data_IF_896549232817
#
_entry.id   IF_896549232817
#
_cell.length_a   1.000
_cell.length_b   1.000
_cell.length_c   1.000
_cell.angle_alpha   90.00
_cell.angle_beta   90.00
_cell.angle_gamma   90.00
#
_symmetry.space_group_name_H-M   'P 1'
#
loop_
_entity.id
_entity.type
_entity.pdbx_description
1 polymer ?
#
# COMPACT_ATOMS: atom_id res chain seq x y z
N UNK A 1 14.87 2.75 25.36
CA UNK A 1 13.79 1.83 25.81
C UNK A 1 13.57 0.70 24.42
N UNK A 2 13.59 -0.59 24.45
CA UNK A 2 14.51 -1.72 23.87
C UNK A 2 13.86 -2.35 22.66
N UNK A 3 13.91 -1.83 21.12
CA UNK A 3 13.20 -2.31 20.20
C UNK A 3 13.81 -3.50 19.77
N UNK A 4 13.33 -4.56 20.65
CA UNK A 4 13.39 -5.91 20.76
C UNK A 4 12.49 -6.76 20.92
N UNK A 5 12.20 -7.89 20.51
CA UNK A 5 10.97 -8.83 20.92
C UNK A 5 11.36 -10.65 20.71
N UNK A 6 10.99 -11.10 21.84
CA UNK A 6 11.20 -12.50 21.76
C UNK A 6 10.80 -13.19 20.36
N UNK A 7 11.25 -13.66 19.76
CA UNK A 7 10.93 -14.89 18.60
C UNK A 7 9.97 -15.69 18.91
N UNK A 8 9.01 -15.84 18.77
CA UNK A 8 7.70 -17.11 18.84
C UNK A 8 8.84 -18.54 19.08
N UNK A 9 8.61 -19.50 19.54
CA UNK A 9 9.42 -20.32 19.63
C UNK A 9 8.72 -21.50 18.66
N UNK A 10 7.79 -21.16 17.95
CA UNK A 10 7.26 -22.10 17.08
C UNK A 10 7.85 -20.97 15.71
N UNK A 11 8.76 -20.17 15.03
CA UNK A 11 9.20 -19.35 14.51
C UNK A 11 10.43 -19.86 14.22
N UNK A 12 11.25 -19.94 13.24
CA UNK A 12 12.52 -19.89 12.69
C UNK A 12 12.95 -18.50 13.04
N UNK A 13 14.61 -18.20 13.09
CA UNK A 13 15.06 -17.41 12.76
C UNK A 13 14.81 -16.64 11.79
N UNK A 14 15.14 -17.32 10.12
CA UNK A 14 14.51 -16.25 8.68
C UNK A 14 13.06 -15.93 9.06
N UNK A 15 12.62 -16.55 9.85
CA UNK A 15 10.62 -15.80 9.66
C UNK A 15 10.61 -14.64 10.44
N UNK A 16 10.97 -14.90 11.75
CA UNK A 16 11.88 -13.75 12.74
C UNK A 16 12.22 -12.80 12.49
N UNK A 17 13.01 -12.88 11.58
CA UNK A 17 14.12 -11.85 10.53
C UNK A 17 13.19 -10.80 9.74
N UNK A 18 12.04 -11.58 8.92
CA UNK A 18 11.66 -10.99 7.43
C UNK A 18 10.70 -10.24 8.24
N UNK A 19 9.93 -10.55 9.28
CA UNK A 19 8.52 -10.22 10.06
C UNK A 19 8.97 -8.55 10.24
N UNK A 20 9.93 -8.30 11.11
CA UNK A 20 9.95 -6.77 12.03
C UNK A 20 9.98 -5.72 11.12
N UNK A 21 11.13 -5.67 10.34
CA UNK A 21 10.81 -4.67 9.16
C UNK A 21 9.64 -4.06 8.45
N UNK A 22 8.91 -5.62 8.03
CA UNK A 22 7.75 -5.33 6.93
C UNK A 22 6.38 -5.53 7.60
N UNK A 23 6.40 -6.08 8.96
CA UNK A 23 5.19 -6.18 9.73
C UNK A 23 4.93 -4.53 9.91
N UNK A 24 6.09 -3.87 10.93
CA UNK A 24 6.13 -2.47 11.37
C UNK A 24 5.97 -1.69 10.74
N UNK A 25 6.59 -1.80 9.07
CA UNK A 25 6.31 -0.60 8.21
C UNK A 25 4.82 -0.83 7.62
N UNK A 26 4.19 -1.84 7.87
CA UNK A 26 2.48 -2.07 7.38
C UNK A 26 1.70 -1.84 8.37
N UNK A 27 2.43 -1.38 9.67
CA UNK A 27 1.04 -1.03 10.96
C UNK A 27 1.36 0.05 10.72
N UNK A 28 2.98 0.92 11.09
CA UNK A 28 3.30 2.15 11.13
C UNK A 28 1.88 2.93 10.03
N UNK A 29 2.37 2.22 8.85
CA UNK A 29 1.15 3.04 7.45
C UNK A 29 0.17 2.85 7.39
N UNK A 30 -0.39 1.54 8.13
CA UNK A 30 -2.13 2.18 8.01
C UNK A 30 -2.34 2.57 9.31
N UNK A 31 -1.80 2.27 10.47
CA UNK A 31 -2.11 3.01 11.92
C UNK A 31 -2.16 4.13 12.15
N UNK A 32 -0.65 4.66 12.44
CA UNK A 32 -0.19 5.86 12.50
C UNK A 32 -0.71 6.94 11.57
N UNK A 33 0.16 6.38 10.16
CA UNK A 33 0.10 7.86 9.05
C UNK A 33 -1.39 7.47 8.35
N UNK A 34 -2.07 5.92 8.04
CA UNK A 34 -3.19 6.54 6.88
C UNK A 34 -4.88 6.35 8.36
N UNK A 35 -4.47 6.19 9.85
CA UNK A 35 -5.29 6.28 10.67
C UNK A 35 -6.77 5.47 10.00
N UNK A 36 -6.38 4.11 9.28
CA UNK A 36 -7.66 3.15 8.94
C UNK A 36 -8.26 2.82 9.91
N UNK A 37 -9.48 3.45 9.38
CA UNK A 37 -10.72 2.41 9.91
C UNK A 37 -11.53 1.52 9.60
N UNK A 38 -12.12 1.18 10.44
CA UNK A 38 -13.15 -0.45 9.70
C UNK A 38 -14.02 0.21 8.49
N UNK A 39 -14.23 1.23 8.00
CA UNK A 39 -14.70 2.08 7.25
C UNK A 39 -14.08 2.34 6.15
N UNK A 40 -13.08 2.20 6.31
CA UNK A 40 -11.76 3.03 5.63
C UNK A 40 -12.03 2.18 3.63
N UNK A 41 -12.07 2.60 2.59
CA UNK A 41 -11.54 1.90 1.34
C UNK A 41 -10.02 1.99 1.37
N UNK A 42 -9.26 0.88 1.27
CA UNK A 42 -8.11 0.89 1.17
C UNK A 42 -7.45 0.61 -0.20
N UNK A 43 -6.16 1.51 -0.86
CA UNK A 43 -5.70 0.58 -1.75
C UNK A 43 -4.59 0.13 -1.35
N UNK A 44 -3.78 -1.30 -1.24
CA UNK A 44 -2.37 -1.90 -1.33
C UNK A 44 -1.75 -1.81 -2.31
N UNK A 45 -0.79 -1.37 -2.64
CA UNK A 45 0.00 -1.49 -3.72
C UNK A 45 0.71 -2.63 -3.63
N UNK A 46 1.64 -3.54 -4.36
CA UNK A 46 2.30 -4.61 -4.65
C UNK A 46 1.95 -5.66 -3.21
N UNK A 47 0.54 -5.85 -3.32
CA UNK A 47 0.54 -7.00 -2.06
C UNK A 47 0.66 -8.15 -1.93
N UNK A 48 1.34 -8.84 -2.76
CA UNK A 48 1.90 -10.28 -3.19
C UNK A 48 3.32 -9.81 -2.63
N UNK A 49 4.14 -8.27 -2.11
CA UNK A 49 4.93 -8.11 -1.28
C UNK A 49 4.97 -8.74 -0.24
N UNK A 50 6.42 -8.59 0.55
CA UNK A 50 6.53 -8.18 1.70
C UNK A 50 5.61 -7.60 2.71
N UNK A 51 5.72 -5.93 2.88
CA UNK A 51 4.96 -5.31 3.26
C UNK A 51 3.16 -5.21 3.13
N UNK A 52 3.03 -5.47 1.86
CA UNK A 52 1.98 -6.07 1.24
C UNK A 52 1.20 -6.97 1.97
N UNK A 53 1.34 -8.01 2.28
CA UNK A 53 0.77 -9.19 2.63
C UNK A 53 0.58 -9.00 4.15
N UNK A 54 1.76 -7.93 4.87
CA UNK A 54 1.16 -7.75 6.00
C UNK A 54 0.36 -6.95 6.32
N UNK A 55 -0.01 -5.93 5.44
CA UNK A 55 -1.16 -4.74 5.22
C UNK A 55 -2.32 -5.80 5.39
N UNK A 56 -2.40 -6.42 4.54
CA UNK A 56 -3.42 -7.32 4.33
C UNK A 56 -4.32 -8.18 5.21
N UNK A 57 -3.11 -9.04 5.90
CA UNK A 57 -3.22 -10.14 6.73
C UNK A 57 -4.10 -8.48 8.24
N UNK A 58 -2.85 -7.50 8.22
CA UNK A 58 -4.15 -6.21 9.36
C UNK A 58 -5.03 -6.18 9.37
N UNK A 59 -5.15 -5.59 7.99
CA UNK A 59 -6.55 -5.21 7.69
C UNK A 59 -7.76 -6.36 7.77
N UNK A 60 -7.54 -7.51 7.77
CA UNK A 60 -8.25 -8.57 8.34
C UNK A 60 -8.18 -8.84 9.51
N UNK A 61 -6.95 -8.96 10.65
CA UNK A 61 -7.36 -8.72 11.75
C UNK A 61 -8.22 -7.73 12.36
N UNK A 62 -8.32 -6.69 11.80
CA UNK A 62 -9.01 -5.66 12.53
C UNK A 62 -10.56 -6.08 12.17
N UNK A 63 -10.72 -6.71 11.39
CA UNK A 63 -12.15 -7.28 11.58
C UNK A 63 -12.76 -8.44 12.44
N UNK A 64 -12.75 -8.28 13.81
CA UNK A 64 -13.10 -9.33 14.72
C UNK A 64 -14.72 -9.35 15.36
N UNK A 65 -15.68 -8.70 13.96
CA UNK A 65 -16.78 -8.98 13.77
C UNK A 65 -17.14 -9.63 12.88
N UNK A 66 -18.43 -10.45 12.91
CA UNK A 66 -19.19 -10.84 11.57
C UNK A 66 -19.80 -10.16 10.94
N UNK A 67 -19.19 -9.86 9.84
CA UNK A 67 -20.02 -9.11 8.48
C UNK A 67 -18.98 -7.67 8.65
N UNK A 68 -18.02 -7.53 8.38
CA UNK A 68 -17.16 -6.31 7.84
C UNK A 68 -16.21 -6.43 7.58
N UNK A 69 -15.89 -5.83 6.06
CA UNK A 69 -14.82 -5.72 5.38
C UNK A 69 -14.17 -4.47 4.87
N UNK A 70 -13.46 -4.03 5.87
CA UNK A 70 -12.72 -3.07 5.01
C UNK A 70 -12.50 -3.11 3.12
N UNK A 71 -13.32 -2.03 2.97
CA UNK A 71 -13.09 -2.32 1.52
C UNK A 71 -11.70 -1.91 0.69
N UNK A 72 -11.00 -3.35 0.10
CA UNK A 72 -9.79 -3.39 0.26
C UNK A 72 -9.25 -3.84 -1.23
N UNK A 73 -8.35 -3.04 -2.26
CA UNK A 73 -8.33 -2.99 -3.47
C UNK A 73 -6.44 -3.43 -3.32
N UNK A 74 -5.81 -4.08 -4.43
CA UNK A 74 -4.59 -4.49 -4.32
C UNK A 74 -4.04 -4.92 -5.16
N UNK A 75 -2.88 -4.05 -5.58
CA UNK A 75 -2.31 -4.73 -7.21
C UNK A 75 -1.02 -5.29 -6.59
N UNK A 76 -1.25 -6.37 -8.03
CA UNK A 76 0.28 -7.46 -7.97
C UNK A 76 0.65 -6.67 -9.89
N UNK A 77 1.79 -7.59 -10.29
CA UNK A 77 2.56 -7.88 -11.19
C UNK A 77 2.57 -8.58 -12.53
N UNK A 78 2.06 -9.83 -11.66
CA UNK A 78 1.80 -11.12 -12.73
C UNK A 78 0.33 -11.34 -12.01
N UNK A 79 -0.35 -12.40 -12.77
CA UNK A 79 -0.89 -13.39 -12.68
C UNK A 79 -0.58 -14.54 -11.21
N UNK A 80 0.06 -15.11 -11.73
CA UNK A 80 1.06 -15.81 -10.74
C UNK A 80 0.50 -15.29 -9.39
N UNK A 81 0.85 -13.86 -9.01
CA UNK A 81 0.84 -14.04 -7.69
C UNK A 81 -0.67 -13.41 -7.09
N UNK A 82 -1.53 -12.80 -8.16
CA UNK A 82 -2.97 -12.77 -8.37
C UNK A 82 -3.30 -14.26 -7.90
N UNK A 83 -3.30 -15.07 -8.27
CA UNK A 83 -3.59 -16.96 -7.71
C UNK A 83 -2.56 -17.27 -6.41
N UNK A 84 -1.54 -16.81 -5.92
CA UNK A 84 -1.35 -16.85 -4.81
C UNK A 84 -1.63 -16.02 -3.41
N UNK A 85 -2.15 -14.69 -4.00
CA UNK A 85 -3.25 -14.10 -3.00
C UNK A 85 -4.64 -14.42 -2.99
N UNK A 86 -5.03 -15.08 -4.36
CA UNK A 86 -6.46 -15.94 -4.08
C UNK A 86 -6.46 -17.07 -3.43
N UNK A 87 -5.45 -17.85 -2.96
CA UNK A 87 -5.29 -18.99 -2.18
C UNK A 87 -4.63 -18.57 -1.18
N UNK A 88 -4.18 -17.71 -0.93
CA UNK A 88 -3.31 -17.06 0.63
C UNK A 88 -4.48 -16.65 1.50
N UNK A 89 -5.47 -15.61 1.15
CA UNK A 89 -6.15 -14.65 1.82
C UNK A 89 -7.51 -14.95 0.89
N UNK A 90 -8.44 -16.09 1.16
CA UNK A 90 -9.62 -16.27 0.51
C UNK A 90 -10.50 -15.33 0.80
N UNK A 91 -10.32 -14.34 1.63
CA UNK A 91 -11.45 -13.02 1.43
C UNK A 91 -11.24 -12.01 0.45
N UNK A 92 -10.30 -12.11 -0.23
CA UNK A 92 -9.93 -11.15 -1.73
C UNK A 92 -10.96 -11.93 -2.05
N UNK A 93 -11.65 -10.94 -3.24
CA UNK A 93 -12.29 -10.80 -4.50
C UNK A 93 -11.53 -10.93 -5.85
N UNK A 94 -11.68 -11.72 -6.43
CA UNK A 94 -10.87 -11.74 -7.54
C UNK A 94 -10.86 -10.17 -8.42
N UNK A 95 -11.88 -9.23 -8.32
CA UNK A 95 -12.05 -7.99 -8.73
C UNK A 95 -11.70 -7.27 -7.70
N UNK A 96 -10.82 -7.32 -6.66
CA UNK A 96 -10.08 -6.73 -5.98
C UNK A 96 -8.64 -6.58 -6.40
N UNK A 97 -8.20 -7.67 -6.92
CA UNK A 97 -6.65 -7.55 -7.21
C UNK A 97 -6.71 -7.69 -8.47
N UNK A 98 -6.22 -6.19 -8.96
CA UNK A 98 -5.62 -5.61 -10.16
C UNK A 98 -4.25 -6.21 -10.52
N UNK A 99 -3.73 -6.24 -11.47
CA UNK A 99 -3.14 -7.63 -11.90
C UNK A 99 -2.79 -6.14 -13.11
N UNK A 100 -1.24 -5.66 -12.77
CA UNK A 100 -0.48 -4.27 -13.09
C UNK A 100 0.01 -4.72 -15.03
N UNK A 101 -0.69 -4.66 -15.70
CA UNK A 101 0.06 -4.65 -17.25
C UNK A 101 0.04 -3.82 -17.93
N UNK A 102 1.39 -3.64 -19.11
CA UNK A 102 1.07 -2.94 -20.04
C UNK A 102 0.35 -2.82 -21.08
N UNK A 103 0.09 -3.92 -21.44
CA UNK A 103 -1.30 -4.18 -22.49
C UNK A 103 -3.10 -4.41 -22.22
N UNK A 104 -3.67 -3.86 -22.33
CA UNK A 104 -4.98 -4.02 -21.60
C UNK A 104 -5.44 -2.62 -21.01
N UNK A 105 -6.41 -2.07 -20.49
CA UNK A 105 -7.06 -1.29 -20.43
C UNK A 105 -5.73 -0.37 -19.15
N UNK A 106 -6.48 1.09 -19.26
CA UNK A 106 -5.80 1.59 -18.18
C UNK A 106 -5.37 1.04 -16.54
N UNK A 107 -4.07 1.58 -16.00
CA UNK A 107 -4.14 1.51 -14.87
C UNK A 107 -5.43 2.48 -14.12
N UNK A 108 -5.62 3.63 -14.48
CA UNK A 108 -6.68 4.15 -14.01
C UNK A 108 -7.44 3.67 -14.19
N UNK A 109 -8.68 2.90 -15.49
CA UNK A 109 -9.47 2.31 -15.74
C UNK A 109 -9.67 1.30 -14.82
N UNK A 110 -8.61 0.01 -14.49
CA UNK A 110 -8.46 -0.96 -13.54
C UNK A 110 -8.80 -0.19 -12.21
N UNK A 111 -8.90 0.92 -11.61
CA UNK A 111 -8.59 1.24 -10.00
C UNK A 111 -10.41 1.42 -10.40
N UNK A 112 -11.00 2.10 -11.35
CA UNK A 112 -12.25 2.48 -11.44
C UNK A 112 -13.06 1.35 -11.25
N UNK A 113 -12.97 0.33 -11.97
CA UNK A 113 -13.77 -1.04 -11.94
C UNK A 113 -13.42 -1.54 -11.12
N UNK A 114 -12.66 -1.48 -10.30
CA UNK A 114 -12.21 -2.28 -8.71
C UNK A 114 -12.85 -1.71 -7.47
N UNK A 115 -12.80 0.07 -7.54
CA UNK A 115 -13.64 0.74 -6.51
C UNK A 115 -15.36 0.60 -7.21
N UNK A 116 -15.91 0.40 -8.32
CA UNK A 116 -17.23 0.23 -8.97
C UNK A 116 -17.82 -1.57 -8.42
N UNK A 117 -16.89 -2.25 -8.30
CA UNK A 117 -17.13 -3.70 -7.63
C UNK A 117 -16.80 -3.74 -6.24
N UNK A 118 -16.39 -2.77 -5.45
CA UNK A 118 -16.90 -2.60 -4.28
C UNK A 118 -18.25 -1.64 -3.86
N UNK A 119 -18.22 -0.83 -4.41
CA UNK A 119 -19.84 -0.62 -4.56
C UNK A 119 -20.79 -1.39 -4.59
N UNK A 120 -20.37 -2.29 -5.28
CA UNK A 120 -21.65 -3.18 -5.92
C UNK A 120 -21.73 -4.36 -4.83
N UNK A 121 -20.95 -4.93 -4.30
CA UNK A 121 -21.28 -5.48 -2.94
C UNK A 121 -21.36 -5.24 -1.73
N UNK A 122 -21.25 -3.66 -1.64
CA UNK A 122 -22.19 -3.22 -0.47
C UNK A 122 -23.26 -2.88 0.00
N UNK A 123 -24.11 -3.25 -1.67
CA UNK A 123 -25.98 -2.64 -2.02
C UNK A 123 -26.59 -2.95 -0.63
N UNK A 124 -25.68 -2.55 0.80
CA UNK A 124 -27.00 -2.32 1.46
C UNK A 124 -27.30 -0.93 1.76
N UNK A 125 -29.10 -0.71 2.12
CA UNK A 125 -29.18 0.58 2.10
C UNK A 125 -29.08 2.09 2.66
N UNK A 126 -28.10 1.98 3.98
CA UNK A 126 -27.32 3.13 4.05
C UNK A 126 -25.46 2.97 3.95
N UNK A 127 -25.30 1.83 2.84
CA UNK A 127 -23.67 2.13 2.84
C UNK A 127 -23.18 3.23 2.00
N UNK A 128 -22.34 3.64 2.46
CA UNK A 128 -21.82 4.94 2.08
C UNK A 128 -20.75 4.64 0.41
N UNK A 129 -21.21 4.95 -0.93
CA UNK A 129 -20.89 5.02 -2.08
C UNK A 129 -19.65 5.74 -2.45
N UNK A 130 -18.19 4.83 -2.50
CA UNK A 130 -16.90 5.33 -2.30
C UNK A 130 -16.31 5.82 -3.90
N UNK A 131 -16.37 7.28 -3.54
CA UNK A 131 -15.44 7.56 -4.87
C UNK A 131 -14.50 6.92 -4.77
N UNK A 132 -13.72 7.00 -4.13
CA UNK A 132 -12.40 7.08 -4.04
C UNK A 132 -11.42 6.26 -2.77
N UNK A 133 -10.08 6.17 -2.66
CA UNK A 133 -9.53 5.62 -1.73
C UNK A 133 -9.39 6.66 -0.33
N UNK A 134 -9.58 6.25 0.60
CA UNK A 134 -9.39 6.63 2.15
C UNK A 134 -8.01 6.79 2.45
N UNK A 135 -7.14 5.71 1.90
CA UNK A 135 -5.74 5.18 2.59
C UNK A 135 -5.22 4.70 1.13
N UNK A 136 -4.08 5.24 1.11
CA UNK A 136 -3.07 4.27 -0.45
C UNK A 136 -2.00 3.81 0.20
N UNK A 137 -1.44 2.58 0.02
CA UNK A 137 -0.39 2.16 0.54
C UNK A 137 0.68 2.00 -0.35
N UNK A 138 1.45 3.19 -1.02
CA UNK A 138 2.08 3.24 -2.17
C UNK A 138 4.00 2.36 -1.63
N UNK A 139 4.00 1.49 -2.58
CA UNK A 139 5.31 0.77 -2.61
C UNK A 139 6.12 1.10 -3.75
N UNK A 140 5.36 1.56 -4.71
CA UNK A 140 6.01 1.88 -6.62
C UNK A 140 6.30 3.06 -6.99
N UNK A 141 5.23 4.08 -6.24
CA UNK A 141 5.67 5.29 -6.77
C UNK A 141 5.62 5.43 -8.66
N UNK A 142 6.28 6.69 -8.93
CA UNK A 142 6.69 6.21 -10.46
C UNK A 142 5.43 6.79 -11.25
N UNK A 143 5.14 5.69 -12.19
CA UNK A 143 3.69 5.45 -13.29
C UNK A 143 2.72 5.44 -12.88
N UNK A 144 2.69 4.71 -11.59
CA UNK A 144 1.56 4.42 -10.25
C UNK A 144 1.09 5.82 -10.26
N UNK A 145 1.39 6.38 -10.02
CA UNK A 145 1.65 7.87 -8.46
C UNK A 145 0.65 8.66 -8.97
N UNK A 146 0.53 9.25 -10.09
CA UNK A 146 -0.59 10.04 -10.23
C UNK A 146 -2.06 9.36 -10.46
N UNK A 147 -2.42 8.30 -10.97
CA UNK A 147 -3.46 7.71 -10.84
C UNK A 147 -3.73 7.17 -9.30
N UNK A 148 -3.39 6.64 -8.94
CA UNK A 148 -2.95 6.52 -7.35
C UNK A 148 -3.81 8.10 -6.78
N UNK A 149 -2.58 8.89 -6.48
CA UNK A 149 -3.03 10.30 -6.19
C UNK A 149 -4.79 11.09 -6.31
N UNK A 150 -4.72 10.63 -7.63
CA UNK A 150 -6.02 11.50 -8.25
C UNK A 150 -7.54 10.45 -8.00
N UNK A 151 -7.16 9.49 -7.66
CA UNK A 151 -8.60 8.10 -7.28
C UNK A 151 -8.53 7.79 -5.50
N UNK A 152 -7.65 9.09 -5.19
CA UNK A 152 -7.77 9.30 -3.45
C UNK A 152 -9.02 10.32 -3.13
N UNK A 153 -10.40 9.84 -2.47
CA UNK A 153 -11.13 10.53 -1.15
C UNK A 153 -11.12 11.41 -0.98
N UNK A 154 -11.91 12.82 -0.49
CA UNK A 154 -11.53 13.90 0.00
C UNK A 154 -10.93 13.71 1.50
N UNK A 155 -9.95 14.39 2.04
CA UNK A 155 -9.84 13.77 3.25
C UNK A 155 -8.44 12.54 3.36
N UNK A 156 -8.81 11.61 1.90
CA UNK A 156 -7.85 10.23 1.84
C UNK A 156 -6.45 10.86 1.92
N UNK A 157 -5.13 9.87 2.14
CA UNK A 157 -4.14 10.21 2.66
C UNK A 157 -3.12 8.78 1.31
N UNK A 158 -2.49 9.31 0.98
CA UNK A 158 -1.65 8.17 -0.31
C UNK A 158 0.01 8.47 0.79
N UNK A 159 0.67 7.11 1.55
CA UNK A 159 1.16 6.83 1.89
C UNK A 159 2.45 6.09 1.58
N UNK A 160 3.05 7.16 0.88
CA UNK A 160 4.20 6.08 0.55
C UNK A 160 5.59 5.46 1.63
N UNK A 161 6.01 4.88 1.15
CA UNK A 161 7.07 3.81 1.63
C UNK A 161 8.18 2.96 0.47
N UNK A 162 8.14 3.42 -0.45
CA UNK A 162 8.98 2.54 -1.37
C UNK A 162 8.63 3.60 -2.88
N UNK A 163 9.84 3.19 -3.22
CA UNK A 163 10.19 3.94 -5.24
C UNK A 163 10.34 2.28 -6.09
N UNK A 164 9.54 0.93 -6.32
CA UNK A 164 10.14 0.02 -6.25
C UNK A 164 10.32 0.72 -8.15
N UNK A 165 9.67 1.50 -8.37
CA UNK A 165 9.87 1.60 -10.09
C UNK A 165 11.41 2.51 -10.33
N UNK A 166 11.69 2.87 -8.95
CA UNK A 166 13.18 3.89 -9.79
C UNK A 166 14.43 2.41 -9.10
N UNK A 167 14.03 1.42 -8.66
CA UNK A 167 14.88 0.35 -7.86
C UNK A 167 15.47 -0.80 -9.38
N UNK A 168 16.74 -0.61 -9.01
CA UNK A 168 17.12 -1.17 -10.66
C UNK A 168 17.01 -2.48 -10.19
N UNK A 169 16.76 -3.43 -11.40
CA UNK A 169 16.03 -4.73 -11.44
C UNK A 169 17.46 -5.53 -11.64
N UNK A 170 18.80 -5.21 -11.95
CA UNK A 170 20.18 -5.92 -12.05
C UNK A 170 21.18 -5.04 -11.38
N UNK A 171 22.19 -5.51 -11.07
CA UNK A 171 23.29 -4.89 -10.34
C UNK A 171 24.24 -4.05 -11.31
N UNK A 172 23.77 -3.66 -12.25
CA UNK A 172 24.15 -2.47 -13.38
C UNK A 172 22.93 -1.29 -13.43
N UNK A 173 23.40 0.37 -13.17
CA UNK A 173 22.40 1.13 -12.92
C UNK A 173 22.14 1.30 -14.77
N UNK A 174 20.88 0.97 -14.73
CA UNK A 174 21.02 2.33 -16.67
C UNK A 174 20.45 3.86 -16.44
N UNK A 175 21.68 4.69 -16.36
CA UNK A 175 21.69 5.82 -15.89
C UNK A 175 20.82 6.78 -16.86
N UNK A 176 20.90 6.26 -18.39
CA UNK A 176 19.63 7.82 -19.08
C UNK A 176 18.36 6.72 -19.03
N UNK A 177 17.75 5.79 -18.88
CA UNK A 177 16.45 5.39 -17.99
C UNK A 177 16.36 5.81 -16.99
N UNK A 178 16.94 5.96 -16.03
CA UNK A 178 16.72 6.49 -14.67
C UNK A 178 16.49 7.89 -14.72
N UNK A 179 17.48 8.76 -15.11
CA UNK A 179 17.02 10.30 -15.37
C UNK A 179 16.19 10.62 -16.16
N UNK A 180 15.53 9.94 -17.40
CA UNK A 180 14.34 10.14 -17.91
C UNK A 180 13.14 9.98 -17.29
N UNK A 181 13.35 8.49 -16.21
CA UNK A 181 12.37 8.31 -15.06
C UNK A 181 12.05 9.34 -14.55
N UNK A 182 13.35 9.90 -13.90
CA UNK A 182 13.33 11.08 -13.06
C UNK A 182 12.62 12.41 -13.25
N UNK A 183 12.87 12.72 -14.70
CA UNK A 183 12.39 14.10 -15.12
C UNK A 183 10.99 13.74 -14.88
N UNK A 184 10.54 12.55 -15.97
CA UNK A 184 8.71 12.32 -16.19
C UNK A 184 7.93 11.67 -14.90
N UNK A 185 8.93 12.07 -13.44
CA UNK A 185 8.21 11.59 -12.49
C UNK A 185 7.33 12.75 -12.41
N UNK A 186 5.87 11.59 -11.69
CA UNK A 186 5.02 12.89 -11.83
C UNK A 186 4.89 13.88 -10.20
N UNK A 187 4.84 14.66 -10.16
CA UNK A 187 5.30 15.98 -8.69
C UNK A 187 3.63 16.50 -8.51
N UNK A 188 3.23 16.11 -6.98
CA UNK A 188 2.30 16.88 -6.54
C UNK A 188 2.80 18.35 -6.21
N UNK A 189 1.55 19.17 -6.95
CA UNK A 189 1.54 20.57 -5.96
C UNK A 189 0.87 20.61 -5.05
N UNK A 190 2.11 21.13 -3.65
CA UNK A 190 1.58 21.21 -2.56
C UNK A 190 0.45 22.51 -2.26
N UNK A 191 0.54 23.53 -3.32
CA UNK A 191 -0.16 24.80 -3.67
C UNK A 191 -1.83 23.78 -3.91
N UNK A 192 -2.06 23.41 -4.84
CA UNK A 192 -3.68 22.27 -4.87
C UNK A 192 -4.13 21.38 -3.63
N UNK A 193 -3.12 21.22 -2.96
CA UNK A 193 -3.39 20.10 -1.81
C UNK A 193 -4.69 20.69 -1.08
N UNK A 194 -4.85 21.70 -0.96
CA UNK A 194 -5.81 22.36 0.19
C UNK A 194 -7.14 22.59 -0.08
N UNK A 195 -7.29 22.79 -1.99
CA UNK A 195 -8.59 22.48 -2.81
C UNK A 195 -8.63 21.37 -2.91
N UNK A 196 -8.11 20.46 -3.26
CA UNK A 196 -8.21 18.99 -3.45
C UNK A 196 -8.51 18.26 -1.83
N UNK A 197 -8.20 18.74 -0.95
CA UNK A 197 -8.10 17.94 0.17
C UNK A 197 -7.69 16.92 0.61
N UNK A 198 -6.73 16.49 0.10
CA UNK A 198 -5.83 14.97 -0.12
C UNK A 198 -4.72 15.31 0.68
N UNK A 199 -3.82 14.75 1.24
CA UNK A 199 -2.64 14.28 1.96
C UNK A 199 -1.53 13.29 1.25
N UNK A 200 -0.49 13.58 0.97
CA UNK A 200 1.23 12.62 0.60
C UNK A 200 1.69 12.62 1.99
N UNK A 201 2.27 11.38 2.79
CA UNK A 201 2.79 11.16 3.60
C UNK A 201 3.92 10.39 3.11
N UNK A 202 5.28 10.53 3.44
CA UNK A 202 6.44 9.73 3.12
C UNK A 202 6.66 9.39 4.34
N UNK A 203 7.42 7.64 4.46
CA UNK A 203 8.34 7.32 5.78
C UNK A 203 9.06 6.33 4.89
N UNK A 204 10.28 6.05 6.12
CA UNK A 204 11.48 5.34 6.08
C UNK A 204 11.56 4.53 7.38
N UNK A 205 11.43 3.20 7.80
CA UNK A 205 11.77 2.95 9.07
C UNK A 205 13.15 3.02 9.13
N UNK A 206 14.14 2.42 8.16
CA UNK A 206 15.19 2.49 7.90
C UNK A 206 16.14 4.22 8.64
N UNK A 207 15.80 5.22 8.05
CA UNK A 207 16.11 6.30 8.63
C UNK A 207 15.45 6.65 9.68
N UNK A 208 14.25 6.57 9.92
CA UNK A 208 13.38 7.28 11.41
C UNK A 208 14.00 6.85 12.88
N UNK A 209 14.94 5.39 12.54
CA UNK A 209 15.54 5.51 13.79
C UNK A 209 17.17 6.12 14.23
N UNK A 210 17.74 6.67 13.27
CA UNK A 210 18.94 7.22 12.80
C UNK A 210 18.79 8.40 13.82
N UNK A 211 17.41 8.89 14.10
CA UNK A 211 17.48 10.79 14.43
C UNK A 211 17.32 10.26 16.17
N UNK A 212 17.30 9.11 16.69
CA UNK A 212 17.40 9.36 18.23
C UNK A 212 18.88 8.39 18.80
N UNK A 213 19.30 8.26 17.74
CA UNK A 213 21.10 7.52 18.17
C UNK A 213 22.30 9.12 17.69
N UNK A 214 21.76 9.91 17.84
CA UNK A 214 23.13 10.84 18.50
C UNK A 214 23.31 11.05 19.92
N UNK A 215 22.96 10.26 20.93
CA UNK A 215 23.27 10.50 21.95
C UNK A 215 23.61 8.46 22.85
N UNK A 216 24.96 8.50 22.87
CA UNK A 216 25.42 7.69 23.95
C UNK A 216 25.91 6.41 22.28
N UNK A 217 27.06 7.09 21.57
CA UNK A 217 28.78 5.83 21.56
C UNK A 217 29.43 6.43 22.83
N UNK A 218 29.53 5.18 23.92
CA UNK A 218 30.64 5.13 24.43
C UNK A 218 30.45 3.76 25.02
#
# INVERSE_FOLDING_TARGET
EELVRVIPSSWSFQQGAAFMVQGLTAMYGLRSLGHVTKDSTVLITSGAGGVGLFCLWILRSMKGEPNMVSSVVTTVSTLDKKEFLLKTMPFLNPNQIIVRSKKGASYDDQLREALCSLNNQHKKEDDKNTEGFDVIMDAIGGYTFKANYDHLSRGGRLVTFGSADFTPTKDTVNWPKLIWKYLRRPRVDVMSMPSENKGVLGFNLIWSKCQTCTHTCI
#
